data_IF_548479685070
#
_entry.id   IF_548479685070
#
_cell.length_a   1.000
_cell.length_b   1.000
_cell.length_c   1.000
_cell.angle_alpha   90.00
_cell.angle_beta   90.00
_cell.angle_gamma   90.00
#
_symmetry.space_group_name_H-M   'P 1'
#
loop_
_entity.id
_entity.type
_entity.pdbx_description
1 polymer ?
#
# COMPACT_ATOMS: atom_id res chain seq x y z
N UNK A 1 3.26 -29.36 -10.34
CA UNK A 1 2.41 -29.49 -9.37
C UNK A 1 2.74 -29.00 -8.09
N UNK A 2 3.48 -28.62 -7.36
CA UNK A 2 3.72 -27.47 -6.52
C UNK A 2 3.18 -26.19 -6.61
N UNK A 3 3.67 -25.17 -7.90
CA UNK A 3 3.25 -24.27 -8.36
C UNK A 3 1.45 -24.05 -8.27
N UNK A 4 0.51 -25.35 -9.08
CA UNK A 4 -0.63 -25.74 -9.19
C UNK A 4 -1.24 -25.72 -8.05
N UNK A 5 -0.83 -26.40 -6.20
CA UNK A 5 -1.22 -27.17 -5.53
C UNK A 5 -0.96 -25.10 -4.85
N UNK A 6 0.05 -24.40 -4.78
CA UNK A 6 -0.09 -22.93 -4.10
C UNK A 6 -0.83 -21.90 -5.06
N UNK A 7 -1.09 -21.72 -6.19
CA UNK A 7 -1.82 -20.61 -6.31
C UNK A 7 -3.64 -21.25 -6.15
N UNK A 8 -4.20 -22.74 -6.01
CA UNK A 8 -5.40 -23.10 -6.05
C UNK A 8 -5.48 -22.72 -4.46
N UNK A 9 -4.80 -23.23 -3.53
CA UNK A 9 -4.98 -22.46 -2.30
C UNK A 9 -4.85 -20.82 -2.08
N UNK A 10 -3.95 -19.74 -2.56
CA UNK A 10 -4.53 -18.84 -2.14
C UNK A 10 -5.12 -17.86 -3.22
N UNK A 11 -5.54 -18.11 -4.78
CA UNK A 11 -6.38 -17.42 -5.28
C UNK A 11 -8.26 -18.11 -5.15
N UNK A 12 -7.62 -19.70 -4.51
CA UNK A 12 -9.28 -20.25 -4.44
C UNK A 12 -10.23 -20.37 -5.26
N UNK A 13 -11.12 -20.24 -5.46
CA UNK A 13 -12.16 -20.79 -6.99
C UNK A 13 -12.97 -20.19 -7.92
N UNK A 14 -12.80 -18.98 -7.43
CA UNK A 14 -13.35 -17.59 -8.29
C UNK A 14 -13.44 -17.81 -9.60
N UNK A 15 -13.05 -18.40 -10.72
CA UNK A 15 -13.04 -18.74 -11.75
C UNK A 15 -12.36 -17.43 -12.72
N UNK A 16 -11.82 -16.57 -12.13
CA UNK A 16 -10.94 -15.66 -13.13
C UNK A 16 -9.47 -15.29 -12.83
N UNK A 17 -8.49 -15.86 -13.43
CA UNK A 17 -6.91 -15.75 -12.73
C UNK A 17 -6.60 -14.77 -13.78
N UNK A 18 -5.82 -13.75 -13.41
CA UNK A 18 -4.93 -12.85 -13.93
C UNK A 18 -3.49 -13.18 -13.96
N UNK A 19 -3.14 -12.94 -15.10
CA UNK A 19 -1.52 -13.28 -14.79
C UNK A 19 -0.88 -11.58 -15.47
N UNK A 20 0.37 -11.28 -15.18
CA UNK A 20 1.03 -11.02 -15.52
C UNK A 20 2.63 -10.80 -15.56
N UNK A 21 3.38 -10.60 -16.67
CA UNK A 21 4.22 -10.78 -16.98
C UNK A 21 5.32 -9.53 -17.52
N UNK A 22 6.19 -9.44 -17.54
CA UNK A 22 7.27 -8.12 -17.69
C UNK A 22 8.44 -8.31 -17.81
N UNK A 23 8.89 -8.49 -19.38
CA UNK A 23 10.49 -8.61 -19.57
C UNK A 23 11.45 -7.51 -19.23
N UNK A 24 12.56 -7.41 -18.51
CA UNK A 24 13.38 -6.06 -18.49
C UNK A 24 14.50 -6.01 -19.88
N UNK A 25 14.52 -6.90 -20.45
CA UNK A 25 15.14 -6.97 -21.67
C UNK A 25 14.70 -5.66 -22.78
N UNK A 26 13.17 -5.24 -22.93
CA UNK A 26 12.96 -5.51 -23.90
C UNK A 26 11.86 -4.15 -23.59
N UNK A 27 11.37 -4.33 -22.57
CA UNK A 27 10.62 -3.30 -21.62
C UNK A 27 9.07 -4.08 -21.95
N UNK A 28 8.65 -5.63 -22.56
CA UNK A 28 7.65 -5.97 -23.13
C UNK A 28 6.61 -6.76 -22.18
N UNK A 29 5.71 -5.95 -22.07
CA UNK A 29 4.11 -6.52 -20.81
C UNK A 29 3.11 -7.51 -21.45
N UNK A 30 3.15 -8.45 -21.09
CA UNK A 30 1.84 -9.23 -20.89
C UNK A 30 1.08 -9.58 -19.98
N UNK A 31 -0.73 -9.10 -20.16
CA UNK A 31 -1.15 -9.10 -19.48
C UNK A 31 -2.32 -10.27 -20.08
N UNK A 32 -2.72 -11.25 -18.87
CA UNK A 32 -3.88 -12.29 -19.52
C UNK A 32 -4.90 -13.13 -18.63
N UNK A 33 -6.01 -13.17 -18.99
CA UNK A 33 -6.76 -13.86 -17.94
C UNK A 33 -6.92 -15.35 -18.24
N UNK A 34 -7.49 -16.50 -17.77
CA UNK A 34 -7.62 -17.34 -17.56
C UNK A 34 -9.06 -18.07 -16.93
N UNK A 35 -9.83 -18.89 -16.92
CA UNK A 35 -10.49 -19.37 -16.27
C UNK A 35 -10.07 -20.59 -15.56
N UNK A 36 -8.68 -21.21 -15.60
CA UNK A 36 -8.19 -22.15 -14.83
C UNK A 36 -6.75 -21.71 -14.22
N UNK A 37 -6.28 -22.33 -12.88
CA UNK A 37 -5.11 -22.23 -12.37
C UNK A 37 -4.02 -22.77 -13.29
N UNK A 38 -4.45 -24.07 -13.89
CA UNK A 38 -3.71 -24.60 -14.92
C UNK A 38 -3.08 -23.76 -16.17
N UNK A 39 -3.92 -23.22 -16.99
CA UNK A 39 -3.74 -22.46 -17.78
C UNK A 39 -2.49 -20.72 -17.54
N UNK A 40 -3.19 -20.75 -16.51
CA UNK A 40 -2.34 -19.28 -15.87
C UNK A 40 -0.82 -20.23 -15.74
N UNK A 41 -0.94 -21.62 -14.92
CA UNK A 41 0.65 -21.83 -14.10
C UNK A 41 1.13 -22.21 -15.52
N UNK A 42 0.86 -22.87 -16.64
CA UNK A 42 1.67 -23.05 -17.91
C UNK A 42 1.96 -21.98 -18.46
N UNK A 43 1.17 -21.04 -19.17
CA UNK A 43 1.79 -19.60 -19.50
C UNK A 43 3.00 -19.05 -18.83
N UNK A 44 2.55 -19.04 -17.29
CA UNK A 44 4.00 -18.35 -16.50
C UNK A 44 4.97 -19.34 -16.73
N UNK A 45 5.29 -20.61 -16.93
CA UNK A 45 6.33 -21.39 -17.15
C UNK A 45 7.22 -20.42 -18.25
N UNK A 46 6.25 -20.75 -19.38
CA UNK A 46 6.39 -21.04 -20.49
C UNK A 46 7.07 -19.20 -21.06
N UNK A 47 6.56 -18.09 -20.16
CA UNK A 47 7.23 -17.11 -20.07
C UNK A 47 8.21 -16.82 -19.37
N UNK A 48 8.71 -17.56 -18.46
CA UNK A 48 9.70 -17.43 -17.52
C UNK A 48 11.02 -17.96 -18.29
N UNK A 49 10.88 -18.91 -19.31
CA UNK A 49 11.54 -19.79 -19.78
C UNK A 49 12.40 -19.00 -21.01
N UNK A 50 10.88 -17.82 -21.54
CA UNK A 50 11.69 -17.05 -22.26
C UNK A 50 12.06 -15.56 -21.65
N UNK A 51 12.25 -15.84 -20.53
CA UNK A 51 12.98 -14.61 -19.50
C UNK A 51 12.31 -13.20 -19.24
N UNK A 52 10.60 -13.75 -18.82
CA UNK A 52 9.88 -12.54 -18.19
C UNK A 52 9.63 -12.90 -16.97
N UNK A 53 9.78 -11.55 -15.71
CA UNK A 53 9.11 -11.77 -14.49
C UNK A 53 7.86 -12.13 -14.82
N UNK A 54 7.34 -13.58 -13.33
CA UNK A 54 5.77 -13.80 -13.91
C UNK A 54 5.23 -13.30 -12.56
N UNK A 55 3.76 -13.10 -12.57
CA UNK A 55 3.49 -12.38 -11.74
C UNK A 55 1.56 -13.00 -11.97
N UNK A 56 1.12 -13.77 -10.10
CA UNK A 56 -0.34 -13.70 -10.52
C UNK A 56 -0.93 -12.61 -9.99
N UNK A 57 -2.57 -12.30 -9.97
CA UNK A 57 -3.28 -11.25 -9.58
C UNK A 57 -3.78 -11.78 -7.95
N UNK A 58 -3.72 -11.59 -6.88
CA UNK A 58 -4.34 -12.13 -5.62
C UNK A 58 -5.64 -12.05 -6.07
N UNK A 59 -6.16 -11.10 -6.37
CA UNK A 59 -8.15 -10.75 -6.59
C UNK A 59 -8.49 -11.45 -7.96
N UNK A 60 -7.53 -12.40 -8.79
CA UNK A 60 -7.41 -12.61 -10.16
C UNK A 60 -8.28 -11.86 -11.16
N UNK A 61 -7.70 -10.53 -10.96
CA UNK A 61 -7.98 -9.15 -11.64
C UNK A 61 -6.78 -8.49 -10.97
N UNK A 62 -6.81 -7.00 -12.16
CA UNK A 62 -5.66 -5.84 -12.09
C UNK A 62 -6.45 -4.73 -11.86
N UNK A 63 -7.78 -4.45 -10.96
CA UNK A 63 -8.50 -3.36 -10.68
C UNK A 63 -9.25 -3.96 -9.49
N UNK A 64 -9.03 -2.81 -8.57
CA UNK A 64 -9.89 -3.53 -7.03
C UNK A 64 -11.30 -3.64 -7.15
N UNK A 65 -11.64 -2.56 -8.26
CA UNK A 65 -13.03 -2.34 -8.95
C UNK A 65 -13.65 -3.87 -8.92
N UNK A 66 -13.21 -4.89 -9.57
CA UNK A 66 -13.53 -5.89 -10.12
C UNK A 66 -13.40 -7.13 -9.17
N UNK A 67 -12.37 -6.94 -8.15
CA UNK A 67 -12.68 -8.04 -7.50
C UNK A 67 -13.42 -8.53 -6.62
N UNK A 68 -13.86 -9.39 -6.66
CA UNK A 68 -15.06 -9.94 -5.88
C UNK A 68 -14.64 -10.91 -4.57
N UNK A 69 -13.60 -11.59 -4.75
CA UNK A 69 -13.30 -12.54 -3.34
C UNK A 69 -11.81 -12.37 -3.43
N UNK A 70 -11.28 -12.78 -2.06
CA UNK A 70 -10.02 -12.50 -1.90
C UNK A 70 -9.62 -14.18 -1.11
N UNK A 71 -8.83 -14.51 -1.07
CA UNK A 71 -8.47 -16.10 -0.38
C UNK A 71 -7.31 -16.45 0.63
N UNK A 72 -6.79 -14.98 0.69
CA UNK A 72 -5.60 -14.83 1.68
C UNK A 72 -5.72 -13.55 1.61
N UNK A 73 -4.82 -13.07 3.00
CA UNK A 73 -3.89 -12.23 3.46
C UNK A 73 -2.21 -12.33 2.91
N UNK A 74 -2.14 -11.31 2.74
CA UNK A 74 -0.30 -11.31 2.03
C UNK A 74 0.14 -9.86 2.72
N UNK A 75 2.04 -9.75 2.96
CA UNK A 75 2.52 -9.22 2.54
C UNK A 75 3.64 -9.58 1.61
N UNK A 76 4.86 -8.16 1.48
CA UNK A 76 5.98 -8.06 0.67
C UNK A 76 7.12 -7.81 1.53
N UNK A 77 7.54 -7.79 1.98
CA UNK A 77 9.14 -8.10 2.78
C UNK A 77 10.08 -7.78 1.71
N UNK A 78 10.27 -6.42 1.25
CA UNK A 78 11.92 -6.14 0.69
C UNK A 78 13.16 -6.44 1.11
N UNK A 79 13.85 -7.02 0.96
CA UNK A 79 15.33 -7.43 1.09
C UNK A 79 16.31 -7.11 0.41
N UNK A 80 17.54 -6.38 0.91
CA UNK A 80 18.89 -6.25 -0.04
C UNK A 80 19.81 -4.96 0.35
N UNK A 81 20.84 -4.62 0.05
CA UNK A 81 21.55 -3.79 0.69
C UNK A 81 20.71 -2.36 0.86
N UNK A 82 20.35 -2.12 0.03
CA UNK A 82 19.51 -0.64 0.08
C UNK A 82 17.76 -0.68 0.57
N UNK A 83 17.69 -1.82 1.16
CA UNK A 83 16.31 -2.24 1.75
C UNK A 83 15.97 -2.25 3.06
N UNK A 84 14.88 -2.21 3.77
CA UNK A 84 15.17 -1.71 5.12
C UNK A 84 14.93 -2.63 5.97
N UNK A 85 15.24 -3.88 5.87
CA UNK A 85 16.32 -5.44 5.31
C UNK A 85 17.41 -5.97 4.38
N UNK A 86 18.63 -5.56 5.24
CA UNK A 86 19.61 -6.39 4.60
C UNK A 86 19.96 -7.48 3.87
N UNK A 87 19.07 -8.39 4.59
CA UNK A 87 18.81 -10.23 4.04
C UNK A 87 17.56 -10.63 4.72
N UNK A 88 17.13 -11.77 4.02
CA UNK A 88 15.97 -12.31 4.22
C UNK A 88 15.78 -12.99 5.25
N UNK A 89 17.15 -13.15 5.91
CA UNK A 89 17.30 -13.81 7.51
C UNK A 89 16.39 -12.72 8.45
N UNK A 90 17.22 -11.79 8.48
CA UNK A 90 16.56 -10.29 9.30
C UNK A 90 15.37 -10.31 9.01
N UNK A 91 14.37 -9.87 7.71
CA UNK A 91 12.95 -10.16 7.13
C UNK A 91 12.38 -10.99 8.28
N UNK A 92 12.61 -12.44 7.84
CA UNK A 92 12.14 -13.64 8.76
C UNK A 92 12.26 -13.36 10.37
N UNK A 93 13.30 -13.25 10.82
CA UNK A 93 13.28 -12.60 12.18
C UNK A 93 12.11 -11.98 12.98
N UNK A 94 12.42 -10.61 12.14
CA UNK A 94 10.90 -9.73 12.53
C UNK A 94 9.75 -10.12 11.71
N UNK A 95 9.44 -10.73 10.92
CA UNK A 95 7.95 -11.43 10.84
C UNK A 95 7.94 -12.38 12.12
N UNK A 96 8.52 -13.45 12.22
CA UNK A 96 8.62 -14.42 13.42
C UNK A 96 8.07 -13.63 14.84
N UNK A 97 8.87 -12.29 15.26
CA UNK A 97 8.21 -11.57 15.99
C UNK A 97 7.04 -11.08 15.78
N UNK A 98 7.21 -10.22 14.92
CA UNK A 98 5.15 -10.02 14.47
C UNK A 98 4.43 -10.73 14.64
N UNK A 99 4.93 -12.49 14.08
CA UNK A 99 3.81 -12.86 14.73
C UNK A 99 3.68 -13.68 15.89
N UNK A 100 4.38 -13.41 16.60
CA UNK A 100 4.47 -14.01 18.24
C UNK A 100 3.81 -12.93 18.94
N UNK A 101 4.50 -11.66 18.74
CA UNK A 101 3.79 -10.32 19.23
C UNK A 101 2.21 -10.59 18.87
N UNK A 102 1.29 -10.95 18.17
CA UNK A 102 0.18 -10.55 17.97
C UNK A 102 -0.90 -12.02 17.72
N UNK A 103 0.27 -13.03 18.33
CA UNK A 103 -0.27 -14.45 18.26
C UNK A 103 -1.23 -15.26 16.63
N UNK A 104 -0.44 -14.41 15.60
CA UNK A 104 -0.50 -14.99 14.18
C UNK A 104 -0.47 -16.30 14.06
N UNK A 105 -0.87 -17.12 13.87
CA UNK A 105 -0.41 -18.41 12.54
C UNK A 105 0.57 -18.41 11.94
N UNK A 106 1.14 -19.46 12.08
CA UNK A 106 2.11 -19.59 11.06
C UNK A 106 2.03 -19.27 9.49
N UNK A 107 2.29 -18.14 8.44
CA UNK A 107 1.97 -18.39 7.68
C UNK A 107 2.74 -19.08 6.63
N UNK A 108 2.11 -19.17 5.09
CA UNK A 108 2.85 -19.89 3.80
C UNK A 108 3.98 -19.23 3.37
N UNK A 109 5.19 -19.19 3.27
CA UNK A 109 6.32 -18.27 2.65
C UNK A 109 7.02 -18.63 1.61
N UNK A 110 7.14 -17.56 0.25
CA UNK A 110 7.77 -17.43 -0.72
C UNK A 110 8.89 -16.79 -0.97
N UNK A 111 10.18 -17.13 -0.92
CA UNK A 111 11.42 -16.42 -1.34
C UNK A 111 11.00 -15.55 -2.62
N UNK A 112 10.94 -14.32 -3.19
CA UNK A 112 10.79 -13.84 -4.36
C UNK A 112 11.87 -13.56 -4.95
N UNK A 113 13.16 -14.14 -4.58
CA UNK A 113 14.40 -13.77 -5.39
C UNK A 113 15.37 -12.70 -4.32
N UNK A 114 14.45 -11.45 -3.98
CA UNK A 114 15.39 -10.50 -3.28
C UNK A 114 14.10 -9.86 -2.39
N UNK A 115 13.48 -10.73 -1.74
CA UNK A 115 12.25 -10.81 -0.63
C UNK A 115 11.67 -11.96 -0.35
N UNK A 116 10.36 -11.68 0.37
CA UNK A 116 9.52 -12.74 1.17
C UNK A 116 8.77 -12.38 0.83
N UNK A 117 7.77 -12.91 0.16
CA UNK A 117 6.00 -12.80 0.16
C UNK A 117 5.75 -13.69 1.47
N UNK A 118 4.62 -13.15 2.26
CA UNK A 118 3.90 -14.02 2.72
C UNK A 118 2.32 -14.04 2.78
N UNK A 119 2.11 -15.32 3.39
CA UNK A 119 0.45 -15.29 3.02
C UNK A 119 -0.24 -16.21 4.17
N UNK A 120 -1.35 -15.48 4.60
CA UNK A 120 -2.17 -16.64 5.55
C UNK A 120 -3.15 -17.09 4.65
N UNK A 121 -3.32 -18.56 4.15
CA UNK A 121 -4.33 -18.72 3.14
C UNK A 121 -5.71 -18.59 3.92
N UNK A 122 -6.88 -18.45 4.07
CA UNK A 122 -8.31 -18.71 4.47
C UNK A 122 -9.01 -19.99 3.83
N UNK A 123 -9.61 -20.73 5.08
CA UNK A 123 -10.65 -21.82 4.40
C UNK A 123 -11.53 -21.47 3.55
N UNK A 124 -12.18 -20.40 3.68
CA UNK A 124 -13.00 -19.68 2.46
C UNK A 124 -12.57 -18.47 1.84
N UNK A 125 -12.85 -17.82 0.75
CA UNK A 125 -12.84 -17.21 -0.02
C UNK A 125 -13.95 -16.08 0.40
N UNK A 126 -13.43 -14.96 1.01
CA UNK A 126 -14.34 -13.55 1.43
C UNK A 126 -14.03 -12.71 0.44
N UNK A 127 -15.55 -12.07 0.15
CA UNK A 127 -15.98 -11.17 0.11
C UNK A 127 -14.80 -9.50 0.30
N UNK A 128 -14.74 -9.13 -1.43
CA UNK A 128 -13.80 -7.91 -1.38
C UNK A 128 -13.63 -6.77 -0.18
N UNK A 129 -15.03 -6.59 -0.35
CA UNK A 129 -15.24 -5.65 1.26
C UNK A 129 -15.53 -5.97 2.24
N UNK A 130 -15.47 -7.19 2.78
CA UNK A 130 -15.00 -7.58 4.27
C UNK A 130 -13.52 -7.54 4.29
N UNK A 131 -12.96 -8.11 3.33
CA UNK A 131 -11.49 -8.59 2.93
C UNK A 131 -10.80 -6.82 3.69
N UNK A 132 -10.72 -6.12 2.96
CA UNK A 132 -10.24 -4.37 2.49
C UNK A 132 -10.04 -3.81 4.08
N UNK A 133 -11.21 -4.11 4.98
CA UNK A 133 -10.95 -3.31 6.46
C UNK A 133 -10.04 -4.52 7.20
N UNK A 134 -10.12 -6.01 6.85
CA UNK A 134 -8.76 -6.65 7.58
C UNK A 134 -7.60 -6.37 7.25
N UNK A 135 -7.20 -6.54 5.68
CA UNK A 135 -5.87 -6.18 5.11
C UNK A 135 -5.61 -4.93 5.28
N UNK A 136 -6.51 -3.51 6.43
CA UNK A 136 -6.19 -2.66 6.74
C UNK A 136 -5.44 -2.58 7.76
N UNK A 137 -6.17 -3.67 8.57
CA UNK A 137 -5.98 -3.44 9.84
C UNK A 137 -4.50 -4.57 10.16
N UNK A 138 -4.09 -5.33 8.98
CA UNK A 138 -3.00 -5.81 9.04
C UNK A 138 -1.67 -4.85 8.54
N UNK A 139 -1.74 -3.97 7.74
CA UNK A 139 -1.30 -3.03 7.24
C UNK A 139 -0.76 -2.57 9.08
N UNK A 140 -1.81 -1.63 9.27
CA UNK A 140 -1.58 -1.07 10.40
C UNK A 140 -0.74 -2.26 11.52
N UNK A 141 -1.14 -2.94 11.89
CA UNK A 141 -0.35 -3.77 12.94
C UNK A 141 1.17 -3.59 12.44
N UNK A 142 1.71 -4.10 11.32
CA UNK A 142 2.83 -4.33 10.72
C UNK A 142 3.58 -2.65 11.17
N UNK A 143 2.94 -1.68 11.08
CA UNK A 143 3.26 -0.26 11.66
C UNK A 143 3.74 -0.27 13.05
N UNK A 144 2.69 -0.61 13.58
CA UNK A 144 2.65 -0.86 14.84
C UNK A 144 3.68 -1.32 15.74
N UNK A 145 3.93 -2.71 15.24
CA UNK A 145 4.87 -3.87 15.42
C UNK A 145 6.32 -3.62 15.26
N UNK A 146 6.45 -2.61 14.26
CA UNK A 146 7.76 -2.82 13.41
C UNK A 146 8.32 -3.34 12.23
N UNK A 147 7.16 -3.94 11.82
CA UNK A 147 7.24 -5.07 10.57
C UNK A 147 7.44 -4.22 9.82
N UNK A 148 8.16 -3.66 8.80
CA UNK A 148 8.56 -3.32 7.77
C UNK A 148 8.36 -4.09 6.42
N UNK A 149 7.04 -4.08 6.07
CA UNK A 149 6.33 -4.74 4.90
C UNK A 149 6.00 -3.47 3.93
N UNK A 150 5.74 -3.78 2.66
CA UNK A 150 5.60 -2.63 1.42
C UNK A 150 4.03 -2.13 1.87
N UNK A 151 3.83 -1.41 2.48
CA UNK A 151 2.44 -1.11 2.59
C UNK A 151 1.29 -0.66 1.54
N UNK A 152 2.23 -0.67 0.38
CA UNK A 152 1.14 -0.48 -0.84
C UNK A 152 0.55 -2.11 -1.05
N UNK A 153 1.74 -2.68 -0.89
CA UNK A 153 0.96 -4.26 -1.13
C UNK A 153 -0.36 -4.94 0.07
N UNK A 154 0.19 -4.77 1.37
CA UNK A 154 -0.79 -5.13 1.83
C UNK A 154 -2.19 -5.37 1.96
N UNK A 155 -2.74 -4.18 1.44
CA UNK A 155 -4.00 -3.93 1.24
C UNK A 155 -5.09 -3.49 0.26
N UNK A 156 -3.84 -3.90 -1.20
CA UNK A 156 -4.36 -3.67 -2.56
C UNK A 156 -5.02 -5.07 -3.17
N UNK A 157 -6.63 -5.25 -3.10
CA UNK A 157 -7.08 -6.44 -3.38
C UNK A 157 -6.51 -6.80 -4.77
N UNK A 158 -6.29 -5.56 -5.67
CA UNK A 158 -6.06 -6.40 -7.02
C UNK A 158 -4.19 -6.46 -7.10
N UNK A 159 -3.40 -6.73 -6.38
CA UNK A 159 -2.04 -6.84 -5.82
C UNK A 159 -1.39 -7.98 -7.02
N UNK A 160 -0.19 -7.77 -7.48
CA UNK A 160 0.20 -8.76 -8.30
C UNK A 160 1.80 -9.39 -7.55
N UNK A 161 1.91 -10.50 -7.07
CA UNK A 161 2.86 -11.03 -7.00
C UNK A 161 3.62 -12.16 -7.28
N UNK A 162 4.98 -12.69 -7.38
CA UNK A 162 5.48 -13.51 -8.17
C UNK A 162 4.78 -14.81 -8.22
N UNK A 163 4.97 -15.19 -9.32
CA UNK A 163 4.92 -16.77 -9.42
C UNK A 163 5.72 -17.57 -8.60
N UNK A 164 5.34 -18.92 -7.68
CA UNK A 164 6.31 -19.52 -7.00
C UNK A 164 6.92 -20.49 -8.30
N UNK A 165 7.82 -21.06 -8.12
CA UNK A 165 9.13 -22.53 -9.10
C UNK A 165 9.22 -21.32 -10.38
N UNK A 166 9.10 -20.30 -10.59
CA UNK A 166 9.60 -19.20 -11.77
C UNK A 166 10.85 -18.71 -11.17
N UNK A 167 11.40 -17.64 -11.97
CA UNK A 167 12.36 -16.76 -11.62
C UNK A 167 12.28 -15.52 -11.67
N UNK A 168 13.01 -14.77 -10.72
CA UNK A 168 13.26 -13.54 -10.80
C UNK A 168 14.38 -13.00 -11.82
N UNK A 169 14.08 -12.63 -12.59
CA UNK A 169 15.15 -12.03 -13.92
C UNK A 169 15.26 -10.72 -13.56
N UNK A 170 15.60 -10.24 -12.72
CA UNK A 170 15.66 -8.96 -12.79
C UNK A 170 17.27 -8.74 -11.72
N UNK A 171 17.97 -10.28 -11.57
CA UNK A 171 18.96 -10.70 -10.92
C UNK A 171 20.03 -10.94 -12.46
N UNK A 172 21.22 -11.08 -12.12
CA UNK A 172 22.01 -12.06 -12.90
C UNK A 172 23.21 -12.87 -12.18
N UNK A 173 22.65 -14.02 -11.68
CA UNK A 173 22.08 -14.88 -12.58
C UNK A 173 20.49 -14.54 -12.26
N UNK A 174 19.30 -15.26 -13.00
CA UNK A 174 18.01 -14.91 -12.26
C UNK A 174 17.98 -15.89 -10.77
N UNK A 175 17.39 -15.64 -9.78
CA UNK A 175 17.35 -15.94 -8.77
C UNK A 175 16.16 -16.77 -8.87
N UNK A 176 15.98 -17.92 -8.40
CA UNK A 176 14.74 -18.88 -8.03
C UNK A 176 13.60 -18.46 -7.28
N UNK A 177 12.36 -18.38 -7.34
CA UNK A 177 11.31 -17.92 -6.68
C UNK A 177 10.38 -19.25 -6.25
N UNK A 178 10.67 -19.31 -4.78
CA UNK A 178 10.54 -21.14 -4.32
C UNK A 178 9.97 -20.90 -2.63
N UNK A 179 9.13 -22.00 -2.08
CA UNK A 179 9.15 -21.94 -1.31
C UNK A 179 9.75 -21.87 -0.24
N UNK A 180 9.99 -21.21 1.08
CA UNK A 180 10.79 -21.18 2.59
C UNK A 180 9.69 -21.94 3.32
N UNK A 181 11.03 -23.19 3.59
CA UNK A 181 10.53 -24.69 4.45
C UNK A 181 9.61 -25.44 3.70
N UNK A 182 9.13 -26.00 4.24
CA UNK A 182 8.48 -27.33 3.94
C UNK A 182 6.95 -27.02 3.24
N UNK A 183 7.07 -26.05 2.34
CA UNK A 183 5.28 -25.61 1.92
C UNK A 183 4.57 -24.82 2.47
N UNK A 184 3.48 -25.50 2.30
CA UNK A 184 1.90 -24.68 2.95
C UNK A 184 1.56 -24.79 4.40
N UNK A 185 1.53 -23.81 4.95
CA UNK A 185 0.81 -23.89 6.01
C UNK A 185 -0.68 -24.49 6.01
N UNK A 186 -1.21 -24.73 7.01
CA UNK A 186 -2.75 -25.05 7.24
C UNK A 186 -3.70 -23.36 7.31
N UNK A 187 -4.79 -23.46 6.46
CA UNK A 187 -5.99 -22.71 5.99
C UNK A 187 -5.82 -21.95 7.62
N UNK A 188 -6.27 -20.84 7.54
CA UNK A 188 -7.47 -20.15 8.62
C UNK A 188 -8.33 -19.56 8.73
N UNK A 189 -9.35 -19.70 9.79
CA UNK A 189 -10.32 -18.95 9.70
C UNK A 189 -10.59 -17.29 9.84
N UNK A 190 -11.27 -16.58 8.64
CA UNK A 190 -11.59 -15.46 8.39
C UNK A 190 -11.25 -14.52 9.86
N UNK A 191 -12.85 -14.93 10.60
CA UNK A 191 -12.62 -13.85 11.63
C UNK A 191 -11.70 -14.28 12.90
N UNK A 192 -11.44 -15.19 12.49
CA UNK A 192 -10.59 -15.74 13.98
C UNK A 192 -8.95 -14.75 13.66
N UNK A 193 -8.46 -15.08 12.29
CA UNK A 193 -7.55 -14.06 11.94
C UNK A 193 -7.67 -12.75 12.15
N UNK A 194 -8.65 -12.03 11.80
CA UNK A 194 -9.75 -10.83 11.86
C UNK A 194 -9.15 -10.70 13.91
N UNK A 195 -9.83 -11.32 14.47
CA UNK A 195 -9.81 -11.02 15.84
C UNK A 195 -8.30 -10.83 16.92
N UNK A 196 -7.10 -11.43 15.88
CA UNK A 196 -5.63 -11.29 16.52
C UNK A 196 -5.40 -10.05 16.61
N UNK A 197 -5.79 -9.86 14.80
CA UNK A 197 -5.17 -8.40 14.73
C UNK A 197 -5.68 -7.25 15.77
N UNK A 198 -5.95 -7.58 16.58
CA UNK A 198 -6.57 -6.50 17.45
C UNK A 198 -7.91 -5.52 16.91
N UNK A 199 -8.44 -5.52 17.96
CA UNK A 199 -9.95 -4.42 17.52
C UNK A 199 -9.28 -3.93 18.10
N UNK A 200 -10.05 -2.47 17.36
CA UNK A 200 -10.29 -1.11 17.69
C UNK A 200 -8.66 -0.32 17.33
N UNK A 201 -8.42 -0.52 16.15
CA UNK A 201 -7.62 0.45 15.07
C UNK A 201 -8.88 1.27 14.45
N UNK A 202 -9.22 2.50 15.11
CA UNK A 202 -10.21 3.46 14.48
C UNK A 202 -10.43 2.73 13.18
N UNK A 203 -11.55 2.20 12.17
CA UNK A 203 -11.82 2.30 10.96
C UNK A 203 -11.44 3.86 10.65
N UNK A 204 -10.42 4.10 9.42
CA UNK A 204 -9.90 4.76 8.51
C UNK A 204 -11.05 5.31 8.09
N UNK A 205 -11.58 6.70 8.49
CA UNK A 205 -13.06 7.16 8.20
C UNK A 205 -13.53 6.70 6.90
N UNK A 206 -14.65 5.78 6.63
CA UNK A 206 -14.65 4.84 5.21
C UNK A 206 -15.76 5.76 4.80
N UNK A 207 -15.72 7.12 4.79
CA UNK A 207 -15.79 8.25 3.59
C UNK A 207 -14.73 9.07 4.24
N UNK A 208 -13.78 10.08 3.20
CA UNK A 208 -13.33 11.32 3.82
C UNK A 208 -15.23 12.29 4.25
N UNK A 209 -14.58 13.27 5.35
CA UNK A 209 -16.13 13.91 5.34
C UNK A 209 -16.25 14.19 4.52
N UNK A 210 -17.94 13.88 4.66
CA UNK A 210 -18.50 14.64 3.39
C UNK A 210 -18.40 15.91 2.89
N UNK A 211 -18.06 15.67 1.26
CA UNK A 211 -17.28 17.04 0.69
C UNK A 211 -18.27 18.08 0.94
N UNK A 212 -18.52 18.20 1.87
CA UNK A 212 -18.66 19.76 2.95
C UNK A 212 -17.79 20.80 3.66
N UNK A 213 -16.80 20.16 2.79
CA UNK A 213 -15.42 21.06 2.96
C UNK A 213 -15.64 22.17 1.56
N UNK A 214 -16.68 23.38 2.39
CA UNK A 214 -17.24 24.54 1.86
C UNK A 214 -15.96 24.87 1.02
N UNK A 215 -14.33 24.67 1.36
CA UNK A 215 -13.29 25.82 1.28
C UNK A 215 -12.96 24.33 -0.36
N UNK A 216 -13.11 23.52 -0.78
CA UNK A 216 -12.37 22.79 -1.57
C UNK A 216 -12.41 23.49 -2.57
N UNK A 217 -13.38 24.27 -3.28
CA UNK A 217 -13.76 25.10 -4.37
C UNK A 217 -12.80 26.23 -4.17
N UNK A 218 -11.87 26.36 -3.02
CA UNK A 218 -11.22 27.58 -3.33
C UNK A 218 -9.80 27.77 -4.14
N UNK A 219 -9.08 28.35 -3.96
CA UNK A 219 -8.05 28.51 -4.65
C UNK A 219 -7.12 28.44 -3.76
N UNK A 220 -6.32 27.33 -4.18
CA UNK A 220 -4.84 26.88 -2.90
C UNK A 220 -3.60 26.85 -3.78
N UNK A 221 -3.01 27.43 -3.02
CA UNK A 221 -1.41 27.09 -3.35
C UNK A 221 -0.94 26.16 -2.41
N UNK A 222 0.36 25.67 -3.35
CA UNK A 222 0.94 24.50 -2.38
C UNK A 222 2.57 25.09 -1.72
N UNK A 223 2.95 26.48 -2.04
CA UNK A 223 3.72 27.23 -1.41
C UNK A 223 3.13 27.27 0.29
N UNK A 224 2.04 27.90 -0.38
CA UNK A 224 1.42 28.80 1.01
C UNK A 224 1.23 27.06 2.18
N UNK A 225 0.73 26.19 1.92
CA UNK A 225 0.71 24.87 2.37
C UNK A 225 2.12 24.51 3.17
N UNK A 226 3.21 24.54 2.14
CA UNK A 226 4.75 24.58 2.76
C UNK A 226 5.00 25.21 3.86
N UNK A 227 4.62 26.81 3.95
CA UNK A 227 5.22 27.44 4.56
C UNK A 227 4.41 27.00 5.89
N UNK A 228 3.10 26.71 5.76
CA UNK A 228 2.07 26.64 7.68
C UNK A 228 2.93 24.95 7.94
N UNK A 229 3.16 24.62 6.67
CA UNK A 229 3.59 22.95 7.48
C UNK A 229 5.23 23.60 7.68
N UNK A 230 6.14 23.77 7.43
CA UNK A 230 7.50 24.19 8.09
C UNK A 230 7.52 24.74 9.49
N UNK A 231 6.43 25.66 9.64
CA UNK A 231 5.78 26.45 11.10
C UNK A 231 5.66 25.70 12.05
N UNK A 232 5.14 24.51 11.52
CA UNK A 232 4.30 23.57 12.54
C UNK A 232 2.18 24.13 12.24
N UNK A 233 2.50 24.67 11.65
CA UNK A 233 0.62 25.17 11.50
C UNK A 233 0.42 24.60 10.14
N UNK A 234 0.85 23.57 9.49
CA UNK A 234 0.15 22.81 8.33
C UNK A 234 0.24 21.30 8.41
N UNK A 235 0.29 20.83 6.96
CA UNK A 235 -0.08 19.45 7.69
C UNK A 235 1.73 18.68 7.80
N UNK A 236 1.77 18.26 8.72
CA UNK A 236 2.88 17.16 9.65
C UNK A 236 3.14 16.28 8.37
N UNK A 237 2.21 15.38 8.03
CA UNK A 237 2.22 14.68 6.76
C UNK A 237 4.09 15.26 5.55
N UNK A 238 3.57 16.56 5.32
CA UNK A 238 3.96 17.09 4.12
C UNK A 238 5.10 17.75 4.75
N UNK A 239 5.55 18.14 6.10
CA UNK A 239 6.08 18.11 6.05
C UNK A 239 7.91 17.40 6.74
N UNK A 240 6.97 16.36 7.17
CA UNK A 240 7.94 15.20 7.54
C UNK A 240 8.21 14.67 6.31
N UNK A 241 7.62 14.74 5.09
CA UNK A 241 8.41 14.26 3.60
C UNK A 241 9.23 15.44 2.65
N UNK A 242 9.08 16.60 3.60
CA UNK A 242 10.21 17.56 3.09
C UNK A 242 11.42 17.86 4.25
N UNK A 243 11.20 17.17 5.18
CA UNK A 243 12.08 17.34 5.95
C UNK A 243 13.05 15.94 5.94
N UNK A 244 12.04 14.88 5.92
CA UNK A 244 13.02 13.36 6.07
C UNK A 244 13.27 12.69 4.80
N UNK A 245 13.76 13.44 3.39
CA UNK A 245 12.99 13.13 2.44
C UNK A 245 13.93 11.78 1.84
N UNK A 246 14.97 11.37 2.65
CA UNK A 246 15.42 9.83 1.77
C UNK A 246 14.64 8.59 2.43
N UNK A 247 13.31 8.89 4.16
CA UNK A 247 12.89 8.02 4.63
C UNK A 247 11.35 8.21 3.96
N UNK A 248 11.44 9.17 2.67
CA UNK A 248 9.96 9.37 2.23
C UNK A 248 9.34 7.59 1.77
N UNK A 249 8.47 6.99 2.17
CA UNK A 249 7.98 5.72 1.30
C UNK A 249 7.15 6.47 -0.15
N UNK A 250 6.98 5.49 -1.26
CA UNK A 250 6.57 6.02 -2.40
C UNK A 250 5.01 6.49 -2.40
N UNK A 251 4.26 6.11 -1.72
CA UNK A 251 2.70 6.23 -1.47
C UNK A 251 2.91 7.80 -0.59
N UNK A 252 3.52 8.21 0.38
CA UNK A 252 3.18 9.76 0.75
C UNK A 252 3.95 10.50 -0.27
N UNK A 253 5.00 10.29 -0.93
CA UNK A 253 5.74 11.10 -1.70
C UNK A 253 4.59 10.98 -2.94
N UNK A 254 4.05 10.11 -3.28
CA UNK A 254 3.00 10.46 -4.11
C UNK A 254 1.68 11.08 -3.91
N UNK A 255 1.44 11.13 -2.61
CA UNK A 255 0.26 12.17 -1.86
C UNK A 255 0.84 13.47 -2.05
N UNK A 256 1.76 13.76 -1.91
CA UNK A 256 2.63 15.14 -1.68
C UNK A 256 2.63 15.71 -3.06
N UNK A 257 2.80 15.04 -4.51
CA UNK A 257 2.97 15.13 -5.61
C UNK A 257 1.26 15.49 -5.95
N UNK A 258 0.33 14.40 -5.91
CA UNK A 258 -0.57 14.69 -5.84
C UNK A 258 -1.67 16.01 -5.48
N UNK A 259 -1.32 16.21 -3.82
CA UNK A 259 -1.78 17.23 -3.28
C UNK A 259 -1.30 19.05 -3.85
N UNK A 260 0.12 18.99 -4.64
CA UNK A 260 0.88 20.08 -5.25
C UNK A 260 0.02 19.68 -6.55
N UNK A 261 -0.50 18.84 -7.32
CA UNK A 261 -0.92 19.16 -8.82
C UNK A 261 -2.10 19.43 -8.59
N UNK A 262 -3.13 19.38 -7.39
CA UNK A 262 -4.49 19.89 -7.05
C UNK A 262 -4.24 21.31 -6.86
N UNK A 263 -2.99 22.39 -6.87
CA UNK A 263 -3.09 24.04 -6.25
C UNK A 263 -2.99 24.48 -7.59
N UNK A 264 -2.85 26.00 -7.23
CA UNK A 264 -2.83 26.66 -8.74
C UNK A 264 -1.52 26.49 -8.61
N UNK A 265 -0.36 27.03 -8.49
CA UNK A 265 0.79 27.09 -8.33
C UNK A 265 1.29 25.63 -8.79
N UNK A 266 0.65 24.50 -8.68
CA UNK A 266 1.35 23.45 -9.30
C UNK A 266 2.03 22.78 -10.47
N UNK A 267 3.35 22.48 -11.14
CA UNK A 267 3.92 22.80 -12.03
C UNK A 267 4.52 21.37 -11.80
N UNK A 268 4.97 20.72 -12.92
CA UNK A 268 6.17 19.44 -13.48
C UNK A 268 7.22 20.07 -13.02
N UNK A 269 7.72 21.59 -13.15
CA UNK A 269 9.20 21.72 -12.82
C UNK A 269 9.23 21.74 -10.82
N UNK A 270 8.27 22.23 -10.57
CA UNK A 270 8.35 21.82 -9.21
C UNK A 270 7.73 20.74 -8.26
N UNK A 271 7.23 20.11 -8.92
CA UNK A 271 7.39 18.26 -8.61
C UNK A 271 8.72 17.74 -8.98
N UNK A 272 9.65 18.21 -10.04
CA UNK A 272 10.76 17.36 -9.48
C UNK A 272 11.71 18.44 -8.70
N UNK A 273 11.03 19.48 -8.55
CA UNK A 273 11.94 19.82 -7.90
C UNK A 273 11.92 19.66 -6.51
N UNK A 274 10.83 19.27 -5.57
CA UNK A 274 10.00 18.73 -4.73
C UNK A 274 10.70 17.24 -4.36
N UNK A 275 10.55 16.31 -5.47
CA UNK A 275 11.34 15.06 -5.37
C UNK A 275 12.68 14.95 -5.80
N UNK A 276 13.87 15.97 -5.54
CA UNK A 276 15.02 16.23 -5.52
C UNK A 276 15.00 15.52 -3.89
N UNK A 277 16.35 14.67 -3.87
CA UNK A 277 16.66 14.03 -2.24
C UNK A 277 16.12 13.06 -1.67
N UNK A 278 14.64 12.43 -2.51
CA UNK A 278 13.83 11.16 -2.23
C UNK A 278 14.39 9.89 -2.81
N UNK A 279 15.06 9.41 -1.94
CA UNK A 279 15.78 8.16 -2.33
C UNK A 279 15.15 7.28 -4.24
N UNK A 280 13.88 7.43 -3.87
CA UNK A 280 13.32 6.69 -5.18
C UNK A 280 13.10 7.97 -6.33
N UNK A 281 14.02 9.13 -5.96
CA UNK A 281 13.70 9.63 -7.79
C UNK A 281 14.23 9.51 -8.63
N UNK A 282 13.28 9.33 -9.65
CA UNK A 282 13.70 9.30 -11.49
C UNK A 282 12.99 9.82 -11.88
N UNK A 283 13.49 11.07 -12.71
CA UNK A 283 12.79 11.86 -13.20
C UNK A 283 11.73 10.95 -14.49
N UNK A 284 12.11 9.91 -15.32
CA UNK A 284 10.91 9.38 -16.07
C UNK A 284 9.89 8.91 -15.45
N UNK A 285 10.58 8.44 -13.90
CA UNK A 285 8.98 7.94 -13.06
C UNK A 285 8.03 9.46 -12.40
N UNK A 286 8.74 10.03 -12.08
CA UNK A 286 8.65 11.24 -11.87
C UNK A 286 7.22 11.68 -12.35
N UNK A 287 7.86 12.01 -13.95
CA UNK A 287 6.96 12.51 -14.96
C UNK A 287 5.37 11.20 -15.18
N UNK A 288 5.82 10.80 -15.54
CA UNK A 288 4.75 9.15 -15.76
C UNK A 288 3.73 9.71 -14.30
N UNK A 289 4.00 9.22 -13.10
CA UNK A 289 2.78 9.69 -11.96
C UNK A 289 2.27 10.82 -11.85
N UNK A 290 3.40 11.91 -12.28
CA UNK A 290 3.11 13.42 -12.86
C UNK A 290 1.32 13.31 -13.64
N UNK A 291 1.55 12.84 -14.71
CA UNK A 291 0.47 12.83 -16.01
C UNK A 291 -0.58 11.73 -15.38
N UNK A 292 0.02 10.82 -14.06
CA UNK A 292 -1.55 9.95 -14.09
C UNK A 292 -2.39 10.42 -12.78
N UNK A 293 -1.44 11.43 -12.00
CA UNK A 293 -2.56 12.21 -11.27
C UNK A 293 -3.51 12.89 -11.55
N UNK A 294 -4.39 13.11 -10.91
CA UNK A 294 -6.00 13.97 -10.78
C UNK A 294 -5.96 15.59 -10.21
N UNK A 295 -5.65 16.38 -10.97
CA UNK A 295 -6.34 17.73 -10.33
C UNK A 295 -7.03 17.75 -9.18
N UNK A 296 -8.20 17.45 -10.07
CA UNK A 296 -9.71 17.66 -8.99
C UNK A 296 -9.65 16.39 -8.01
N UNK A 297 -8.58 15.28 -7.58
CA UNK A 297 -8.93 14.27 -6.64
C UNK A 297 -7.15 13.85 -5.92
N UNK A 298 -7.16 15.29 -5.11
CA UNK A 298 -6.05 15.65 -4.31
C UNK A 298 -6.34 14.32 -3.14
N UNK A 299 -4.66 13.53 -2.65
CA UNK A 299 -4.74 12.98 -1.61
C UNK A 299 -5.67 13.77 -0.21
N UNK A 300 -6.36 12.59 -0.04
CA UNK A 300 -6.92 12.86 1.57
C UNK A 300 -6.75 12.95 2.68
N UNK A 301 -6.49 13.68 4.11
CA UNK A 301 -6.36 13.17 4.99
C UNK A 301 -6.06 11.94 5.76
N UNK A 302 -7.30 10.82 5.31
CA UNK A 302 -7.82 10.07 5.70
C UNK A 302 -6.21 8.82 5.19
N UNK A 303 -6.43 9.28 3.28
CA UNK A 303 -5.26 8.24 2.83
C UNK A 303 -3.53 8.18 3.20
N UNK A 304 -2.89 9.58 3.84
CA UNK A 304 -2.08 10.02 4.24
C UNK A 304 -2.03 9.44 5.42
N UNK A 305 -2.78 9.23 6.42
CA UNK A 305 -2.48 8.43 7.64
C UNK A 305 -2.71 7.29 7.42
N UNK A 306 -3.05 6.46 6.71
CA UNK A 306 -3.25 5.09 6.34
C UNK A 306 -2.08 4.46 5.35
N UNK A 307 -0.95 5.51 5.23
CA UNK A 307 0.30 5.32 4.41
C UNK A 307 1.16 5.44 5.78
N UNK A 308 1.10 6.67 6.68
CA UNK A 308 1.87 6.68 7.76
C UNK A 308 1.04 7.16 9.31
N UNK A 309 1.22 5.91 9.60
CA UNK A 309 0.54 6.40 11.11
C UNK A 309 1.06 6.94 12.32
N UNK A 310 0.49 7.55 12.89
CA UNK A 310 0.67 8.15 14.67
C UNK A 310 1.05 10.11 14.53
N UNK A 311 0.87 9.98 12.80
CA UNK A 311 1.34 11.49 12.40
C UNK A 311 -0.10 12.41 12.37
N UNK A 312 -1.14 12.06 12.15
CA UNK A 312 -2.41 12.64 11.55
C UNK A 312 -3.33 13.13 13.23
N UNK A 313 -2.99 12.56 13.96
CA UNK A 313 -4.19 12.02 15.10
C UNK A 313 -4.00 13.62 15.73
N UNK A 314 -2.49 13.77 15.92
CA UNK A 314 -2.05 15.45 16.56
C UNK A 314 -2.19 16.23 16.05
N UNK A 315 -2.72 16.25 14.52
CA UNK A 315 -2.66 17.35 13.73
C UNK A 315 -4.11 17.98 14.02
N UNK A 316 -3.93 18.93 13.78
CA UNK A 316 -4.85 19.98 14.19
C UNK A 316 -6.24 20.25 13.38
N UNK A 317 -5.78 19.95 12.14
CA UNK A 317 -6.61 19.68 11.25
C UNK A 317 -7.31 18.51 11.03
N UNK A 318 -7.19 17.45 11.74
CA UNK A 318 -7.46 15.85 11.63
C UNK A 318 -8.51 15.96 11.33
N UNK A 319 -9.62 15.49 10.71
CA UNK A 319 -11.24 14.94 10.78
C UNK A 319 -12.04 16.55 10.36
N UNK A 320 -10.90 17.43 9.99
CA UNK A 320 -11.80 18.90 10.20
C UNK A 320 -11.54 19.23 8.61
N UNK A 321 -10.62 18.98 7.43
CA UNK A 321 -10.38 18.89 6.19
C UNK A 321 -10.29 17.64 5.38
N UNK A 322 -10.67 17.15 4.64
CA UNK A 322 -10.80 16.56 3.49
C UNK A 322 -8.93 16.10 3.19
N UNK A 323 -8.57 17.43 2.77
CA UNK A 323 -7.07 17.06 2.45
C UNK A 323 -6.39 18.14 2.96
N UNK A 324 -5.26 17.92 2.71
CA UNK A 324 -3.84 19.46 2.65
C UNK A 324 -4.08 20.32 1.86
N UNK A 325 -4.85 19.73 0.64
CA UNK A 325 -4.74 21.26 -0.46
C UNK A 325 -5.64 22.51 0.10
N UNK A 326 -6.78 22.34 1.46
CA UNK A 326 -7.48 23.29 1.35
C UNK A 326 -6.75 24.18 2.79
N UNK A 327 -5.59 23.42 2.89
CA UNK A 327 -4.34 24.81 3.59
C UNK A 327 -3.93 25.26 3.52
N UNK A 328 -3.80 25.41 1.87
CA UNK A 328 -3.22 25.99 0.84
C UNK A 328 -3.83 27.49 0.48
N UNK A 329 -5.37 27.55 1.12
CA UNK A 329 -5.96 28.38 0.50
C UNK A 329 -5.40 29.98 1.48
N UNK A 330 -5.86 30.98 0.56
CA UNK A 330 -5.81 32.19 1.13
C UNK A 330 -6.10 33.38 1.93
N UNK A 331 -7.63 32.81 1.69
CA UNK A 331 -8.60 33.64 2.36
C UNK A 331 -8.35 33.23 4.16
N UNK A 332 -8.30 34.39 5.46
CA UNK A 332 -7.67 34.61 6.25
C UNK A 332 -8.83 33.21 6.72
N UNK A 333 -10.47 34.27 6.66
CA UNK A 333 -11.59 33.58 7.27
C UNK A 333 -11.92 31.98 6.76
N UNK A 334 -11.52 31.59 5.81
CA UNK A 334 -11.54 29.43 5.79
C UNK A 334 -10.24 29.01 6.96
N UNK A 335 -8.91 29.61 7.17
CA UNK A 335 -7.95 29.09 7.96
C UNK A 335 -8.60 28.85 9.35
N UNK A 336 -9.18 30.07 9.45
CA UNK A 336 -9.40 30.50 11.33
C UNK A 336 -10.63 29.81 11.42
N UNK A 337 -11.78 29.66 10.64
CA UNK A 337 -13.02 28.62 10.92
C UNK A 337 -12.91 27.04 10.81
N UNK A 338 -11.91 26.82 9.95
CA UNK A 338 -11.27 25.22 10.14
C UNK A 338 -10.82 25.02 11.36
N UNK A 339 -9.82 25.82 11.91
CA UNK A 339 -9.52 25.81 13.46
C UNK A 339 -10.70 25.33 14.35
N UNK A 340 -11.37 26.77 14.22
CA UNK A 340 -12.93 25.96 15.26
C UNK A 340 -13.93 25.24 14.84
N UNK A 341 -14.13 24.69 13.43
CA UNK A 341 -14.80 23.94 13.77
C UNK A 341 -14.92 23.21 14.42
N UNK A 342 -15.67 21.86 14.73
CA UNK A 342 -15.63 21.09 15.75
C UNK A 342 -15.27 19.73 15.11
N UNK A 343 -14.50 18.71 15.74
CA UNK A 343 -14.22 17.57 15.00
C UNK A 343 -15.24 16.88 14.64
N UNK A 344 -15.57 16.12 13.64
CA UNK A 344 -16.57 14.94 13.14
C UNK A 344 -16.94 13.87 14.63
N UNK A 345 -17.51 13.89 15.19
CA UNK A 345 -17.86 12.92 16.55
C UNK A 345 -16.90 11.66 16.36
N UNK A 346 -15.82 11.54 16.53
CA UNK A 346 -14.88 9.96 16.84
C UNK A 346 -16.14 9.06 18.03
N UNK A 347 -15.99 8.30 18.25
CA UNK A 347 -17.01 7.21 18.80
C UNK A 347 -15.55 7.58 20.20
N UNK A 348 -17.00 7.63 21.40
CA UNK A 348 -16.40 7.84 22.94
C UNK A 348 -15.20 6.93 23.00
N UNK A 349 -15.18 5.67 22.57
CA UNK A 349 -13.94 4.82 22.73
C UNK A 349 -12.62 4.96 22.08
N UNK A 350 -12.49 5.59 21.19
CA UNK A 350 -11.02 6.13 20.40
C UNK A 350 -10.14 7.23 21.31
N UNK A 351 -11.30 7.99 22.30
CA UNK A 351 -10.59 9.08 22.96
C UNK A 351 -9.92 8.01 24.20
N UNK A 352 -10.90 7.14 24.96
CA UNK A 352 -10.22 6.46 26.29
C UNK A 352 -8.85 5.24 25.61
N UNK A 353 -8.92 4.96 24.39
CA UNK A 353 -7.70 3.96 24.01
C UNK A 353 -6.48 4.66 23.98
N UNK A 354 -6.36 6.18 24.15
CA UNK A 354 -5.57 7.27 23.80
C UNK A 354 -4.45 7.88 24.76
N UNK A 355 -5.65 7.51 25.81
CA UNK A 355 -5.04 8.36 27.26
C UNK A 355 -4.55 7.20 28.04
#
# INVERSE_FOLDING_TARGET
MQTRNFLSRVLGGSGSYCMFASRKSDGRLVQKFYSTVDELVDTAKELDDDGYDTYFGEGGTRKTTNVLTLNSFFLDIDCGETKDYSTQSEGLVALKEFCKALSLPKPTLVNSGRGIHVYWVLDEAVPRDEWIPVARRLKQACSLHGLLADPAVTSDAARVLRVPFTHNHKDSPPSQVEYIGNGGTPSVDFDSFSNLLGVDLPEPPTKAPPADDKYAHLESHFKDILIKSSKGKGCEQIRLAMTDKEDVSEPIWRGVLSVLKSCEDGSREKAHAISKGYSGYNAYETDTKWDNLQPTMPYSCARFHENKLGVCPDCPYWLKVGSPKTLGNRTKEAVDNIVQAPAVSMSLKWRQANQ
#
